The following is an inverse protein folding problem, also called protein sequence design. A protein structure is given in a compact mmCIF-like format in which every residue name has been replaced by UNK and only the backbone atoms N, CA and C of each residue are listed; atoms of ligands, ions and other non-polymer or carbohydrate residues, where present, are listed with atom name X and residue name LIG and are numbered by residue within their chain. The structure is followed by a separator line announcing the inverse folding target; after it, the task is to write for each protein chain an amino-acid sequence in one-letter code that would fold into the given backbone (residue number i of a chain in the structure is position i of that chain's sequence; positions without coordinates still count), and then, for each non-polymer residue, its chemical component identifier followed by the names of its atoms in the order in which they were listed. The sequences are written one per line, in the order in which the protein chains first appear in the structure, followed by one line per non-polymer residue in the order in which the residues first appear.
data_IF_275150925263
#
_entry.id   IF_275150925263
#
_cell.length_a   1.000
_cell.length_b   1.000
_cell.length_c   1.000
_cell.angle_alpha   90.00
_cell.angle_beta   90.00
_cell.angle_gamma   90.00
#
_symmetry.space_group_name_H-M   'P 1'
#
loop_
_entity.id
_entity.type
_entity.pdbx_description
1 polymer ?
#
# COMPACT_ATOMS: atom_id res chain seq x y z
N UNK A 1 17.90 -10.06 7.63
CA UNK A 1 17.37 -10.84 8.09
C UNK A 1 16.05 -10.77 8.90
N UNK A 2 15.24 -9.43 8.73
CA UNK A 2 13.89 -8.99 9.51
C UNK A 2 12.93 -9.57 8.18
N UNK A 3 13.34 -9.61 7.15
CA UNK A 3 11.99 -9.86 5.94
C UNK A 3 12.06 -11.14 6.02
N UNK A 4 13.30 -11.99 5.86
CA UNK A 4 13.40 -13.39 6.33
C UNK A 4 12.53 -14.41 7.32
N UNK A 5 11.79 -13.54 8.04
CA UNK A 5 11.31 -14.20 9.21
C UNK A 5 9.74 -13.21 9.47
N UNK A 6 9.59 -12.46 9.09
CA UNK A 6 8.04 -12.15 8.71
C UNK A 6 7.30 -12.79 7.72
N UNK A 7 5.82 -13.03 8.17
CA UNK A 7 5.06 -14.44 7.50
C UNK A 7 3.72 -13.14 7.24
N UNK A 8 4.00 -11.81 7.50
CA UNK A 8 2.84 -10.92 6.96
C UNK A 8 2.91 -9.84 6.89
N UNK A 9 3.53 -9.19 5.53
CA UNK A 9 4.00 -8.14 5.17
C UNK A 9 2.94 -7.00 4.59
N UNK A 10 3.08 -5.95 5.02
CA UNK A 10 2.03 -5.02 4.14
C UNK A 10 2.81 -3.61 4.06
N UNK A 11 2.81 -3.52 2.89
CA UNK A 11 3.06 -2.14 2.15
C UNK A 11 2.41 -0.48 2.35
N UNK A 12 2.08 0.34 2.91
CA UNK A 12 1.32 1.58 2.61
C UNK A 12 1.95 2.50 1.36
N UNK A 13 0.70 2.96 0.65
CA UNK A 13 1.30 3.50 -0.31
C UNK A 13 2.06 2.95 -1.75
N UNK A 14 1.51 1.57 -1.56
CA UNK A 14 2.25 0.98 -2.38
C UNK A 14 2.69 1.77 -3.92
N UNK A 15 1.86 2.45 -3.94
CA UNK A 15 2.02 2.92 -5.47
C UNK A 15 2.16 2.48 -7.24
N UNK A 16 3.19 1.70 -7.61
CA UNK A 16 3.28 0.22 -8.44
C UNK A 16 3.64 -0.78 -7.84
N UNK A 17 3.93 -0.92 -6.48
CA UNK A 17 4.39 -2.21 -5.33
C UNK A 17 5.52 -2.57 -5.63
N UNK A 18 6.55 -1.27 -5.89
CA UNK A 18 8.28 -1.81 -6.42
C UNK A 18 9.06 -2.69 -4.98
N UNK A 19 8.38 -2.02 -4.01
CA UNK A 19 9.43 -2.38 -2.58
C UNK A 19 8.76 -3.53 -1.90
N UNK A 20 7.22 -3.97 -1.73
CA UNK A 20 6.22 -4.88 -1.60
C UNK A 20 6.87 -6.13 -2.18
N UNK A 21 6.97 -6.05 -3.41
CA UNK A 21 7.22 -7.30 -4.67
C UNK A 21 8.36 -7.61 -4.52
N UNK A 22 9.45 -6.49 -4.26
CA UNK A 22 10.87 -6.39 -4.08
C UNK A 22 11.08 -7.69 -3.10
N UNK A 23 10.22 -7.31 -1.84
CA UNK A 23 9.58 -8.05 -0.23
C UNK A 23 9.59 -9.43 -0.50
N UNK A 24 8.23 -9.53 -1.54
CA UNK A 24 7.60 -10.60 -1.36
C UNK A 24 8.54 -11.74 -2.38
N UNK A 25 9.63 -11.51 -3.15
CA UNK A 25 10.79 -12.04 -4.21
C UNK A 25 12.10 -12.36 -2.78
N UNK A 26 12.45 -11.13 -1.80
CA UNK A 26 13.14 -11.80 -1.26
C UNK A 26 13.15 -12.77 0.53
N UNK A 27 11.43 -12.74 0.52
CA UNK A 27 11.10 -13.30 1.25
C UNK A 27 10.42 -14.86 0.82
N UNK A 28 11.40 -16.12 0.89
CA UNK A 28 11.62 -17.59 0.07
C UNK A 28 10.57 -17.60 0.96
N UNK A 29 10.09 -17.75 2.60
CA UNK A 29 9.37 -18.84 3.08
C UNK A 29 8.52 -19.12 2.71
N UNK A 30 8.30 -20.48 2.87
CA UNK A 30 6.99 -20.76 2.95
C UNK A 30 5.72 -20.95 3.66
N UNK A 31 4.41 -20.04 3.18
CA UNK A 31 3.25 -19.10 3.91
C UNK A 31 3.46 -18.08 4.10
N UNK A 32 4.59 -17.21 3.62
CA UNK A 32 4.33 -15.57 3.76
C UNK A 32 3.34 -15.07 3.14
N UNK A 33 3.13 -13.55 3.40
CA UNK A 33 2.09 -13.67 2.56
C UNK A 33 2.36 -11.69 2.48
N UNK A 34 2.68 -11.03 1.54
CA UNK A 34 2.55 -9.73 0.97
C UNK A 34 0.95 -8.80 0.52
N UNK A 35 1.04 -7.79 1.77
CA UNK A 35 -0.51 -7.20 0.95
C UNK A 35 0.21 -5.22 0.62
N UNK A 36 -0.17 -5.35 -0.97
CA UNK A 36 0.25 -3.64 -1.46
C UNK A 36 -0.84 -3.21 -1.06
N UNK A 37 -1.33 -1.88 0.04
CA UNK A 37 -2.36 -1.20 -0.23
C UNK A 37 -1.96 0.18 -1.01
N UNK A 38 -2.89 0.56 -1.48
CA UNK A 38 -3.20 2.07 -2.11
C UNK A 38 -4.74 2.77 -1.70
N UNK A 39 -4.83 3.91 -2.11
CA UNK A 39 -6.45 4.64 -1.80
C UNK A 39 -6.93 4.83 -3.31
N UNK A 40 -6.19 5.37 -4.17
CA UNK A 40 -6.77 5.29 -6.13
C UNK A 40 -6.52 4.83 -6.33
N UNK A 41 -7.83 4.68 -7.12
CA UNK A 41 -8.31 3.46 -8.07
C UNK A 41 -7.83 2.47 -9.22
N UNK A 42 -6.91 3.56 -9.99
CA UNK A 42 -5.76 3.71 -11.05
C UNK A 42 -4.56 2.99 -10.13
N UNK A 43 -4.10 3.40 -9.58
CA UNK A 43 -2.86 2.89 -8.64
C UNK A 43 -3.12 1.65 -8.41
N UNK A 44 -4.69 1.26 -7.72
CA UNK A 44 -4.93 -0.26 -7.16
C UNK A 44 -4.51 -1.07 -8.38
N UNK A 45 -5.38 -0.70 -9.60
CA UNK A 45 -5.44 -1.07 -11.01
C UNK A 45 -4.02 -1.33 -11.57
N UNK A 46 -3.17 -0.78 -11.45
CA UNK A 46 -2.00 -1.06 -11.63
C UNK A 46 -0.71 -1.62 -10.84
N UNK A 47 -1.13 -1.93 -9.78
CA UNK A 47 -0.62 -2.52 -8.95
C UNK A 47 -0.80 -4.20 -8.65
N UNK A 48 -2.08 -4.46 -9.01
CA UNK A 48 -3.18 -5.66 -9.51
C UNK A 48 -2.45 -6.27 -10.94
N UNK A 49 -1.88 -5.38 -11.56
CA UNK A 49 -1.35 -5.63 -12.72
C UNK A 49 0.36 -6.05 -12.28
N UNK A 50 0.82 -5.51 -11.76
CA UNK A 50 2.23 -5.52 -11.59
C UNK A 50 2.50 -6.80 -10.65
N UNK A 51 1.55 -7.07 -9.57
CA UNK A 51 1.29 -8.37 -8.29
C UNK A 51 1.00 -9.72 -9.77
N UNK A 52 0.56 -9.61 -10.53
CA UNK A 52 0.18 -10.71 -11.35
C UNK A 52 1.39 -10.90 -12.37
N UNK A 53 2.52 -9.78 -12.70
CA UNK A 53 3.28 -10.37 -14.00
C UNK A 53 4.68 -10.51 -12.59
N UNK A 54 4.37 -10.14 -11.47
CA UNK A 54 5.62 -10.29 -10.74
C UNK A 54 5.74 -11.87 -9.71
N UNK A 55 6.52 -12.94 -10.74
CA UNK A 55 6.98 -14.26 -9.98
C UNK A 55 7.28 -14.03 -8.79
N UNK A 56 6.41 -14.37 -7.52
CA UNK A 56 6.82 -14.78 -6.48
C UNK A 56 6.16 -16.36 -5.80
N UNK A 57 6.72 -16.68 -4.71
CA UNK A 57 6.94 -18.15 -4.09
C UNK A 57 5.74 -17.50 -2.76
N UNK A 58 5.56 -16.58 -2.69
CA UNK A 58 5.00 -15.80 -1.45
C UNK A 58 3.51 -15.71 -1.79
N UNK A 59 2.02 -15.31 -1.56
CA UNK A 59 1.13 -14.68 -1.76
C UNK A 59 1.14 -13.60 -1.36
N UNK A 60 0.58 -12.99 -2.97
CA UNK A 60 0.49 -11.15 -2.96
C UNK A 60 -0.37 -10.51 -3.11
N UNK A 61 -1.10 -9.74 -2.87
CA UNK A 61 -3.13 -9.55 -2.38
C UNK A 61 -2.46 -7.80 -2.63
N UNK A 62 -3.42 -7.19 -3.71
CA UNK A 62 -3.57 -5.90 -3.26
C UNK A 62 -5.26 -5.42 -2.74
N UNK A 63 -5.24 -4.81 -1.91
CA UNK A 63 -5.90 -4.17 -1.01
C UNK A 63 -6.19 -2.25 -0.78
N UNK A 64 -7.52 -1.87 -1.08
CA UNK A 64 -8.03 -0.99 -0.38
C UNK A 64 -7.33 -0.29 1.08
N UNK A 65 -6.99 0.68 0.92
CA UNK A 65 -6.39 1.27 2.03
C UNK A 65 -6.49 2.73 2.19
N UNK A 66 -6.86 3.42 2.71
CA UNK A 66 -6.80 4.95 3.12
C UNK A 66 -6.50 5.33 4.88
N UNK A 67 -5.58 5.73 4.62
CA UNK A 67 -4.88 6.04 5.79
C UNK A 67 -5.59 6.19 6.73
N UNK A 68 -5.83 6.47 8.42
CA UNK A 68 -6.29 7.10 9.25
C UNK A 68 -7.60 6.34 9.59
N UNK A 69 -8.40 6.07 8.07
CA UNK A 69 -9.57 5.35 8.61
C UNK A 69 -9.76 3.98 9.43
N UNK A 70 -8.98 3.45 9.73
CA UNK A 70 -9.15 2.12 10.82
C UNK A 70 -8.74 2.55 12.05
N UNK A 71 -7.65 3.69 12.49
CA UNK A 71 -8.04 4.69 13.44
C UNK A 71 -8.95 5.08 14.58
N UNK A 72 -10.54 5.14 13.54
CA UNK A 72 -11.18 6.02 14.11
C UNK A 72 -10.74 7.71 14.18
N UNK A 73 -9.45 8.36 13.02
CA UNK A 73 -9.00 9.20 12.46
C UNK A 73 -10.56 9.44 11.55
N UNK A 74 -11.53 9.23 11.86
CA UNK A 74 -12.85 9.37 10.56
C UNK A 74 -13.27 10.68 10.94
N UNK A 75 -12.61 11.53 10.61
CA UNK A 75 -13.16 12.81 9.95
C UNK A 75 -13.74 12.57 8.35
N UNK A 76 -15.14 13.28 8.40
CA UNK A 76 -15.38 13.58 7.15
C UNK A 76 -14.87 13.30 5.99
N UNK A 77 -14.19 14.81 6.47
CA UNK A 77 -12.75 15.18 5.60
C UNK A 77 -12.20 13.85 5.10
N UNK A 78 -11.71 13.41 5.61
CA UNK A 78 -10.45 11.59 5.27
C UNK A 78 -11.57 10.74 4.15
N UNK A 79 -13.04 10.93 5.03
CA UNK A 79 -13.69 9.89 3.85
C UNK A 79 -14.35 10.41 2.73
N UNK A 80 -14.52 12.13 2.39
CA UNK A 80 -14.26 12.74 1.33
C UNK A 80 -13.23 12.95 0.36
N UNK A 81 -12.37 12.69 0.70
CA UNK A 81 -11.13 12.78 0.01
C UNK A 81 -10.84 11.61 -0.26
N UNK A 82 -10.77 10.19 0.41
CA UNK A 82 -10.76 9.18 -0.24
C UNK A 82 -11.78 8.20 -1.23
N UNK A 83 -12.75 8.88 -0.90
CA UNK A 83 -14.18 8.94 -1.78
C UNK A 83 -14.01 9.48 -3.17
N UNK A 84 -13.29 10.64 -3.08
CA UNK A 84 -13.10 11.65 -4.69
C UNK A 84 -11.15 10.65 -5.04
N UNK A 85 -10.89 10.02 -4.24
CA UNK A 85 -9.47 9.47 -5.04
C UNK A 85 -9.62 8.04 -5.70
N UNK A 86 -10.82 7.42 -5.19
CA UNK A 86 -11.13 5.88 -5.52
C UNK A 86 -11.95 6.32 -7.09
N UNK A 87 -12.25 7.43 -7.09
CA UNK A 87 -13.02 7.87 -8.43
C UNK A 87 -12.19 9.03 -9.55
N UNK A 88 -11.14 9.75 -9.03
CA UNK A 88 -10.30 10.31 -10.01
C UNK A 88 -9.33 9.88 -10.94
N UNK A 89 -9.63 9.86 -12.55
CA UNK A 89 -8.96 9.49 -13.48
C UNK A 89 -7.53 10.52 -13.37
N UNK A 90 -6.77 9.80 -13.31
CA UNK A 90 -5.25 10.27 -14.19
C UNK A 90 -5.46 10.99 -15.33
N UNK A 91 -5.57 12.06 -15.71
CA UNK A 91 -5.44 12.83 -17.05
C UNK A 91 -3.60 13.00 -16.94
N UNK A 92 -3.07 11.39 -17.57
CA UNK A 92 -1.92 11.84 -17.98
C UNK A 92 -0.98 10.40 -17.87
N UNK A 93 -1.39 9.29 -18.54
CA UNK A 93 -0.23 8.65 -19.07
C UNK A 93 -0.44 8.70 -20.49
N UNK A 94 -0.31 8.93 -21.24
CA UNK A 94 -0.41 8.77 -22.62
C UNK A 94 0.06 7.42 -22.93
N UNK A 95 -0.66 6.66 -23.77
CA UNK A 95 -0.11 5.28 -24.45
C UNK A 95 0.68 4.04 -24.88
N UNK A 96 0.82 3.32 -23.53
CA UNK A 96 1.33 2.64 -23.64
C UNK A 96 0.45 1.09 -23.39
N UNK A 97 0.30 0.91 -24.96
CA UNK A 97 -0.73 0.02 -25.35
C UNK A 97 0.06 -1.24 -25.78
N UNK A 98 -0.15 -2.53 -24.68
CA UNK A 98 0.16 -3.93 -24.80
C UNK A 98 -1.04 -4.90 -24.25
N UNK A 99 -1.98 -5.14 -24.86
CA UNK A 99 -2.57 -6.73 -25.14
C UNK A 99 -3.11 -7.20 -23.85
N UNK A 100 -4.27 -7.38 -24.40
CA UNK A 100 -5.46 -8.32 -23.81
C UNK A 100 -6.32 -7.84 -22.49
N UNK A 101 -7.34 -7.85 -22.83
CA UNK A 101 -8.87 -7.28 -21.99
C UNK A 101 -8.88 -7.08 -20.72
N UNK A 102 -9.27 -6.43 -20.09
CA UNK A 102 -9.53 -6.56 -18.62
C UNK A 102 -10.98 -7.26 -18.12
N UNK A 103 -10.68 -8.47 -17.33
CA UNK A 103 -11.96 -8.84 -16.79
C UNK A 103 -12.33 -7.98 -15.90
N UNK A 104 -13.01 -7.84 -15.34
CA UNK A 104 -14.03 -7.34 -14.68
C UNK A 104 -13.69 -6.34 -13.66
N UNK A 105 -13.34 -4.80 -13.77
CA UNK A 105 -13.38 -4.23 -13.04
C UNK A 105 -13.82 -4.09 -11.39
N UNK A 106 -13.81 -4.77 -10.64
CA UNK A 106 -14.14 -4.81 -9.45
C UNK A 106 -13.31 -3.95 -8.87
N UNK A 107 -13.46 -3.10 -7.61
CA UNK A 107 -12.57 -2.18 -7.06
C UNK A 107 -12.24 -2.98 -5.84
N UNK A 108 -10.75 -3.37 -5.48
CA UNK A 108 -9.95 -4.19 -4.44
C UNK A 108 -10.96 -4.20 -3.24
N UNK A 109 -10.71 -5.07 -2.85
CA UNK A 109 -11.79 -5.33 -1.52
C UNK A 109 -10.92 -4.65 -0.75
N UNK A 110 -11.45 -4.04 0.43
CA UNK A 110 -10.46 -2.99 1.68
C UNK A 110 -10.11 -3.96 2.27
N UNK A 111 -8.69 -3.35 3.20
CA UNK A 111 -7.84 -4.23 4.01
C UNK A 111 -8.69 -4.69 5.81
N UNK A 112 -8.88 -5.94 5.63
CA UNK A 112 -9.76 -6.41 6.71
C UNK A 112 -9.48 -5.62 8.21
N UNK A 113 -10.52 -5.35 8.76
CA UNK A 113 -10.39 -3.87 9.58
C UNK A 113 -9.68 -5.14 10.97
N UNK A 114 -8.82 -4.50 11.78
CA UNK A 114 -7.78 -5.14 13.00
C UNK A 114 -6.66 -6.10 12.42
N UNK A 115 -6.53 -6.76 11.18
CA UNK A 115 -5.56 -7.57 10.27
C UNK A 115 -4.29 -6.25 10.65
N UNK A 116 -3.15 -7.01 11.19
CA UNK A 116 -1.75 -6.54 11.53
C UNK A 116 -0.85 -7.53 10.82
N UNK A 117 0.26 -6.82 10.86
CA UNK A 117 1.34 -7.34 10.04
C UNK A 117 2.75 -7.08 10.94
N UNK A 118 3.93 -8.33 10.77
CA UNK A 118 4.80 -8.15 10.63
C UNK A 118 5.82 -7.30 10.91
N UNK A 119 5.99 -6.86 9.56
CA UNK A 119 6.46 -6.12 8.83
C UNK A 119 5.69 -5.40 8.24
N UNK A 120 5.74 -3.50 8.51
CA UNK A 120 4.96 -2.61 7.79
C UNK A 120 6.12 -1.81 6.54
N UNK A 121 5.89 -1.54 5.58
CA UNK A 121 6.86 -0.48 4.80
C UNK A 121 6.14 0.06 4.00
N UNK A 122 7.05 1.28 4.11
CA UNK A 122 6.28 2.98 3.44
C UNK A 122 7.43 3.38 2.72
N UNK A 123 6.90 3.65 1.53
CA UNK A 123 8.47 4.14 0.81
C UNK A 123 7.85 5.71 0.17
N UNK A 124 8.62 6.86 0.39
CA UNK A 124 7.99 8.32 0.22
C UNK A 124 7.08 8.33 0.27
N UNK A 125 6.46 8.13 1.73
CA UNK A 125 4.87 8.74 1.98
C UNK A 125 4.82 9.51 2.51
N UNK A 126 5.75 10.56 3.03
CA UNK A 126 5.70 11.63 3.88
C UNK A 126 6.39 12.83 3.28
N UNK A 127 5.73 12.72 1.96
CA UNK A 127 5.89 14.20 1.41
C UNK A 127 4.89 15.13 1.93
N UNK A 128 3.77 14.45 2.11
CA UNK A 128 2.96 15.70 2.49
C UNK A 128 3.21 15.54 4.32
N UNK A 129 2.93 16.90 4.71
CA UNK A 129 3.24 17.00 6.59
C UNK A 129 1.69 16.78 6.84
N UNK A 130 0.67 16.96 6.36
CA UNK A 130 -0.59 16.70 7.21
C UNK A 130 -0.99 14.97 6.92
N UNK A 131 0.13 13.82 5.89
CA UNK A 131 -0.31 12.83 6.06
C UNK A 131 -0.17 12.24 7.08
N UNK A 132 1.17 12.46 7.68
CA UNK A 132 2.19 11.73 8.96
C UNK A 132 1.52 11.79 9.62
N UNK A 133 0.65 12.29 10.56
CA UNK A 133 -0.44 11.54 11.69
C UNK A 133 -0.89 10.40 11.34
N UNK A 134 -1.71 10.74 10.02
CA UNK A 134 -2.41 9.25 9.93
C UNK A 134 -1.90 8.65 9.22
N UNK A 135 -0.65 8.43 8.83
CA UNK A 135 0.28 7.18 8.19
C UNK A 135 0.44 6.59 9.86
N UNK A 136 0.82 7.48 10.63
CA UNK A 136 1.90 6.76 11.72
C UNK A 136 0.49 6.34 12.67
N UNK A 137 -0.88 6.91 12.47
CA UNK A 137 -1.58 5.99 13.41
C UNK A 137 -2.29 4.58 12.73
N UNK A 138 -1.81 5.02 11.12
CA UNK A 138 -2.19 3.44 10.54
C UNK A 138 -0.89 2.70 10.48
N UNK A 139 0.14 3.09 11.30
CA UNK A 139 1.43 2.57 11.59
C UNK A 139 0.54 1.90 12.85
N UNK A 140 0.28 2.35 13.91
CA UNK A 140 0.20 1.85 15.22
C UNK A 140 -0.89 1.33 15.01
N UNK A 141 -1.71 1.03 14.26
CA UNK A 141 -2.92 0.12 14.48
C UNK A 141 -2.41 -1.29 13.91
N UNK A 142 -1.59 -1.03 12.40
CA UNK A 142 -1.80 -2.22 11.82
C UNK A 142 -0.24 -2.99 12.12
N UNK A 143 0.35 -2.51 12.72
CA UNK A 143 1.65 -3.46 13.22
C UNK A 143 1.08 -4.39 14.59
N UNK A 144 1.92 -5.38 14.07
CA UNK A 144 2.12 -6.41 15.34
C UNK A 144 2.72 -6.17 16.43
N UNK A 145 2.53 -7.03 17.54
CA UNK A 145 3.29 -7.00 18.99
C UNK A 145 4.52 -7.07 18.39
N UNK A 146 5.73 -6.84 18.25
CA UNK A 146 7.00 -6.75 18.12
C UNK A 146 7.27 -6.49 16.74
N UNK A 147 6.46 -6.36 15.89
CA UNK A 147 6.93 -5.80 14.77
C UNK A 147 7.65 -5.11 14.24
N UNK A 148 7.61 -4.70 13.18
CA UNK A 148 8.63 -3.49 12.66
C UNK A 148 7.95 -2.73 11.21
N UNK A 149 8.47 -1.64 11.55
CA UNK A 149 7.99 -0.63 10.39
C UNK A 149 9.05 0.18 9.73
N UNK A 150 9.11 -0.14 8.50
CA UNK A 150 10.13 0.21 7.74
C UNK A 150 9.26 1.56 7.19
N UNK A 151 10.06 2.70 7.27
CA UNK A 151 9.77 4.09 6.52
C UNK A 151 10.85 4.20 6.05
N UNK A 152 10.84 4.61 4.31
CA UNK A 152 12.38 5.16 3.24
C UNK A 152 11.72 5.95 2.96
N UNK A 153 11.96 7.35 3.37
CA UNK A 153 11.33 8.72 2.35
C UNK A 153 12.61 9.72 1.82
N UNK A 154 12.26 10.27 0.88
CA UNK A 154 13.65 10.93 0.14
C UNK A 154 13.43 12.33 1.29
N UNK A 155 14.49 12.72 1.44
CA UNK A 155 14.66 14.42 2.15
C UNK A 155 14.48 15.14 1.15
N UNK A 156 13.30 15.91 1.31
CA UNK A 156 12.96 17.25 0.82
C UNK A 156 13.00 18.86 1.50
N UNK A 157 14.54 19.04 0.93
CA UNK A 157 14.44 20.43 2.24
C UNK A 157 13.32 21.89 1.25
N UNK A 158 12.80 22.52 2.52
CA UNK A 158 11.82 23.12 2.30
C UNK A 158 10.70 23.12 3.38
N UNK A 159 10.24 21.70 3.77
CA UNK A 159 9.07 20.94 4.14
C UNK A 159 9.04 21.45 5.99
N UNK A 160 9.40 22.25 6.70
CA UNK A 160 9.50 22.93 7.83
C UNK A 160 9.51 24.37 8.11
N UNK A 161 8.45 24.87 7.88
CA UNK A 161 7.65 26.38 8.26
C UNK A 161 6.65 26.04 8.97
#
# INVERSE_FOLDING_TARGET
RIARRARAIAELGAGCGLVGLAAAHACQTSGGQVVLTDVAAEVLTTLRRNAVAAPSSVEVQVRYLCWGSAAGVDSEALRALCEREAGGGFDGIDQLETGTAPQEQTAPPRLERGRRFDLLLAADCTYEWSQCETLAATVAERLADGGVALVASSLRPGGCE
#
